data_IF_231718828803
#
_entry.id   IF_231718828803
#
_cell.length_a   1.000
_cell.length_b   1.000
_cell.length_c   1.000
_cell.angle_alpha   90.00
_cell.angle_beta   90.00
_cell.angle_gamma   90.00
#
_symmetry.space_group_name_H-M   'P 1'
#
loop_
_entity.id
_entity.type
_entity.pdbx_description
1 polymer ?
#
# COMPACT_ATOMS: atom_id res chain seq x y z
N UNK A 1 -2.74 0.31 -20.94
CA UNK A 1 -1.52 -0.35 -20.17
C UNK A 1 -2.53 -1.36 -19.13
N UNK A 2 -2.42 -2.29 -18.99
CA UNK A 2 -2.42 -3.15 -18.08
C UNK A 2 -2.57 -3.05 -16.54
N UNK A 3 -2.79 -2.81 -15.57
CA UNK A 3 -3.03 -2.41 -14.28
C UNK A 3 -2.74 -3.91 -13.29
N UNK A 4 -1.25 -4.04 -14.04
CA UNK A 4 -1.28 -5.38 -13.46
C UNK A 4 -1.01 -5.26 -11.63
N UNK A 5 0.02 -3.95 -11.22
CA UNK A 5 0.30 -3.59 -9.72
C UNK A 5 -1.33 -3.60 -8.83
N UNK A 6 -2.01 -3.02 -9.77
CA UNK A 6 -3.15 -2.92 -8.99
C UNK A 6 -4.03 -3.91 -8.77
N UNK A 7 -3.88 -5.32 -9.81
CA UNK A 7 -4.68 -6.56 -9.57
C UNK A 7 -3.95 -7.26 -8.31
N UNK A 8 -3.00 -7.54 -8.69
CA UNK A 8 -1.63 -8.14 -7.37
C UNK A 8 -1.98 -7.77 -6.26
N UNK A 9 -2.06 -6.43 -5.76
CA UNK A 9 -2.61 -5.96 -4.87
C UNK A 9 -3.96 -6.45 -4.20
N UNK A 10 -4.88 -6.48 -5.02
CA UNK A 10 -6.33 -6.80 -4.45
C UNK A 10 -6.34 -8.29 -4.57
N UNK A 11 -5.17 -8.74 -5.15
CA UNK A 11 -5.32 -10.36 -5.21
C UNK A 11 -4.66 -10.81 -4.04
N UNK A 12 -3.68 -9.67 -3.48
CA UNK A 12 -2.76 -10.20 -2.04
C UNK A 12 -4.09 -9.55 -0.68
N UNK A 13 -4.76 -8.43 -0.92
CA UNK A 13 -5.38 -7.99 0.13
C UNK A 13 -6.97 -9.08 0.32
N UNK A 14 -7.17 -9.56 -1.00
CA UNK A 14 -8.67 -11.06 -0.64
C UNK A 14 -7.81 -11.71 -0.11
N UNK A 15 -6.57 -12.89 -0.21
CA UNK A 15 -6.06 -13.50 0.24
C UNK A 15 -5.70 -13.41 1.84
N UNK A 16 -5.19 -12.21 2.16
CA UNK A 16 -5.40 -11.81 3.38
C UNK A 16 -6.20 -12.05 4.58
N UNK A 17 -7.36 -11.20 3.54
CA UNK A 17 -8.87 -11.52 4.58
C UNK A 17 -9.33 -12.94 4.73
N UNK A 18 -8.74 -13.82 3.45
CA UNK A 18 -9.41 -15.01 3.61
C UNK A 18 -8.50 -16.21 4.74
N UNK A 19 -7.33 -15.80 4.86
CA UNK A 19 -6.37 -16.79 5.90
C UNK A 19 -5.69 -16.04 6.93
N UNK A 20 -5.84 -14.95 6.60
CA UNK A 20 -4.64 -14.01 7.65
C UNK A 20 -5.88 -12.95 8.40
N UNK A 21 -7.20 -13.07 9.19
CA UNK A 21 -7.89 -11.79 9.10
C UNK A 21 -7.56 -10.76 10.23
N UNK A 22 -6.87 -11.24 11.07
CA UNK A 22 -6.10 -10.40 12.01
C UNK A 22 -5.05 -9.53 11.17
N UNK A 23 -3.90 -10.18 10.56
CA UNK A 23 -3.15 -9.17 9.74
C UNK A 23 -3.69 -8.31 8.30
N UNK A 24 -5.08 -8.57 7.97
CA UNK A 24 -5.83 -8.22 7.32
C UNK A 24 -6.00 -6.47 8.15
N UNK A 25 -6.59 -6.68 8.97
CA UNK A 25 -7.11 -5.76 9.93
C UNK A 25 -6.15 -4.49 10.19
N UNK A 26 -5.24 -4.84 9.66
CA UNK A 26 -4.01 -4.30 10.63
C UNK A 26 -2.96 -3.56 9.11
N UNK A 27 -3.68 -4.05 7.58
CA UNK A 27 -3.29 -3.93 6.54
C UNK A 27 -3.75 -2.99 5.62
N UNK A 28 -2.56 -2.41 5.30
CA UNK A 28 -3.27 -0.99 4.17
C UNK A 28 -2.33 -0.51 3.22
N UNK A 29 -2.83 0.34 1.99
CA UNK A 29 -2.26 0.61 0.90
C UNK A 29 -1.89 1.71 1.41
N UNK A 30 -0.08 2.21 1.05
CA UNK A 30 0.49 3.56 1.08
C UNK A 30 0.19 4.10 -0.15
N UNK A 31 -0.28 5.30 -0.05
CA UNK A 31 -0.61 6.28 -1.76
C UNK A 31 0.63 6.74 -2.10
N UNK A 32 2.12 5.84 -2.37
CA UNK A 32 3.24 5.86 -2.75
C UNK A 32 3.49 6.89 -4.53
N UNK A 33 2.52 7.39 -4.95
CA UNK A 33 2.58 8.00 -5.84
C UNK A 33 2.59 7.16 -7.26
N UNK A 34 2.34 5.78 -7.16
CA UNK A 34 2.27 4.89 -8.74
C UNK A 34 1.26 5.82 -9.63
N UNK A 35 2.04 5.38 -10.54
CA UNK A 35 1.98 5.87 -12.14
C UNK A 35 0.82 6.67 -12.68
N UNK A 36 0.95 8.02 -12.31
CA UNK A 36 0.15 8.50 -13.44
C UNK A 36 0.67 10.05 -14.00
N UNK A 37 1.14 10.86 -12.73
CA UNK A 37 1.60 11.87 -13.07
C UNK A 37 2.26 12.93 -11.82
N UNK A 38 3.78 13.21 -12.55
CA UNK A 38 4.52 13.83 -11.57
C UNK A 38 4.33 15.21 -10.95
N UNK A 39 3.03 15.79 -11.33
CA UNK A 39 2.58 16.46 -10.37
C UNK A 39 1.92 16.40 -8.87
N UNK A 40 1.39 14.75 -9.08
CA UNK A 40 1.11 14.28 -8.05
C UNK A 40 2.09 13.29 -6.72
N UNK A 41 3.18 13.11 -7.76
CA UNK A 41 4.14 13.05 -7.26
C UNK A 41 4.68 13.95 -6.31
N UNK A 42 5.00 15.43 -6.84
CA UNK A 42 5.79 16.24 -5.90
C UNK A 42 4.46 16.99 -5.18
N UNK A 43 3.43 16.19 -4.93
CA UNK A 43 2.20 17.13 -3.91
C UNK A 43 2.84 15.99 -2.64
N UNK A 44 2.79 14.87 -2.88
CA UNK A 44 2.87 13.52 -2.38
C UNK A 44 4.35 13.86 -1.36
N UNK A 45 5.05 14.30 -2.49
CA UNK A 45 6.47 14.08 -1.14
C UNK A 45 6.59 15.26 -0.74
N UNK A 46 5.89 16.75 -0.83
CA UNK A 46 5.58 17.74 -0.02
C UNK A 46 5.00 17.27 1.60
N UNK A 47 4.02 16.23 1.14
CA UNK A 47 2.89 15.44 2.57
C UNK A 47 3.90 14.78 2.74
N UNK A 48 5.28 14.34 2.74
CA UNK A 48 5.99 13.38 3.62
C UNK A 48 6.29 12.53 3.12
N UNK A 49 5.65 12.00 1.96
CA UNK A 49 5.74 10.52 1.16
C UNK A 49 7.36 10.54 0.78
N UNK A 50 8.63 9.38 1.46
CA UNK A 50 10.12 8.99 0.86
C UNK A 50 10.04 7.85 0.14
N UNK A 51 11.05 8.23 -0.69
CA UNK A 51 11.55 7.18 -1.65
C UNK A 51 11.84 5.73 -0.77
N UNK A 52 11.83 4.76 -1.28
CA UNK A 52 11.43 3.28 -0.33
C UNK A 52 10.79 3.29 0.41
N UNK A 53 9.68 3.40 0.60
CA UNK A 53 8.52 3.01 0.96
C UNK A 53 7.74 1.99 0.85
N UNK A 54 6.94 0.77 1.16
CA UNK A 54 6.63 0.13 1.02
C UNK A 54 5.35 0.71 0.33
N UNK A 55 4.48 -0.20 -0.82
CA UNK A 55 3.14 0.34 -1.01
C UNK A 55 1.88 -0.37 -0.52
N UNK A 56 2.61 -1.25 0.44
CA UNK A 56 1.35 -2.13 1.50
C UNK A 56 2.13 -2.08 2.83
N UNK A 57 1.46 -1.09 3.82
CA UNK A 57 2.14 -1.41 5.25
C UNK A 57 1.23 -2.19 5.63
N UNK A 58 1.42 -2.96 6.87
CA UNK A 58 0.75 -3.71 8.16
C UNK A 58 1.27 -3.15 9.68
N UNK A 59 0.62 -2.96 10.63
CA UNK A 59 0.63 -2.19 11.30
C UNK A 59 0.47 -2.89 12.92
N UNK A 60 1.11 -3.92 12.85
CA UNK A 60 0.70 -5.44 14.08
C UNK A 60 1.72 -4.57 15.10
N UNK A 61 1.03 -4.24 16.13
CA UNK A 61 1.79 -4.49 17.93
C UNK A 61 2.28 -5.86 18.51
N UNK A 62 3.50 -5.30 18.84
CA UNK A 62 4.08 -6.71 19.38
C UNK A 62 4.06 -6.27 20.85
N UNK A 63 3.11 -6.07 21.58
CA UNK A 63 2.75 -5.70 22.68
C UNK A 63 4.18 -5.21 23.73
N UNK A 64 4.75 -4.24 23.45
CA UNK A 64 5.74 -3.93 24.03
C UNK A 64 5.31 -3.67 25.59
#
# INVERSE_FOLDING_TARGET
>A
MRDIEGKEQADLFRWLHGNYPDVYRHAFHVPNGGHRHVAVANKLKQQGVKAGVPDIFIMMPRGG
#
